data_IF_569920082105
#
_entry.id   IF_569920082105
#
_cell.length_a   1.000
_cell.length_b   1.000
_cell.length_c   1.000
_cell.angle_alpha   90.00
_cell.angle_beta   90.00
_cell.angle_gamma   90.00
#
_symmetry.space_group_name_H-M   'P 1'
#
loop_
_entity.id
_entity.type
_entity.pdbx_description
1 polymer ?
#
# COMPACT_ATOMS: atom_id res chain seq x y z
N UNK A 1 -28.76 2.28 -25.67
CA UNK A 1 -28.80 1.38 -23.88
C UNK A 1 -28.02 2.69 -23.56
N UNK A 2 -29.05 3.36 -22.71
CA UNK A 2 -28.18 4.76 -21.62
C UNK A 2 -27.19 4.08 -20.52
N UNK A 3 -26.52 3.62 -20.84
CA UNK A 3 -25.58 3.79 -19.69
C UNK A 3 -25.41 4.46 -18.41
N UNK A 4 -26.52 4.12 -17.55
CA UNK A 4 -26.54 5.02 -16.31
C UNK A 4 -25.46 5.74 -15.63
N UNK A 5 -24.31 6.37 -15.89
CA UNK A 5 -23.34 6.86 -15.23
C UNK A 5 -23.16 6.62 -13.77
N UNK A 6 -22.69 5.86 -13.68
CA UNK A 6 -23.05 5.28 -11.99
C UNK A 6 -21.72 6.00 -11.40
N UNK A 7 -22.24 6.90 -10.50
CA UNK A 7 -21.91 8.05 -9.40
C UNK A 7 -21.28 6.62 -8.18
N UNK A 8 -20.01 6.48 -7.51
CA UNK A 8 -20.06 5.85 -6.44
C UNK A 8 -19.01 6.56 -5.71
N UNK A 9 -19.23 7.28 -4.40
CA UNK A 9 -18.53 7.58 -3.44
C UNK A 9 -18.93 7.07 -1.62
N UNK A 10 -17.96 6.83 -1.37
CA UNK A 10 -17.79 6.73 0.15
C UNK A 10 -18.11 7.69 1.23
N UNK A 11 -18.55 7.15 2.32
CA UNK A 11 -18.62 8.34 2.87
C UNK A 11 -17.24 8.08 4.10
N UNK A 12 -15.68 8.90 3.75
CA UNK A 12 -14.53 8.83 4.52
C UNK A 12 -14.71 9.86 5.13
N UNK A 13 -14.02 9.77 6.43
CA UNK A 13 -14.08 11.24 6.80
C UNK A 13 -12.17 11.71 6.83
N UNK A 14 -11.86 12.59 6.21
CA UNK A 14 -10.68 12.78 5.31
C UNK A 14 -9.81 13.24 7.14
N UNK A 15 -8.84 12.71 6.68
CA UNK A 15 -7.37 13.15 7.76
C UNK A 15 -6.68 13.45 7.34
N UNK A 16 -5.90 14.38 7.92
CA UNK A 16 -4.62 15.61 7.13
C UNK A 16 -3.78 15.03 8.17
N UNK A 17 -2.73 14.23 7.58
CA UNK A 17 -1.11 13.92 7.84
C UNK A 17 -0.36 14.95 9.11
N UNK A 18 0.24 14.67 9.68
CA UNK A 18 1.01 15.25 10.58
C UNK A 18 2.45 15.48 10.24
N UNK A 19 3.41 14.55 9.48
CA UNK A 19 4.53 14.15 8.87
C UNK A 19 4.11 13.40 7.84
N UNK A 20 5.21 13.29 7.15
CA UNK A 20 5.88 12.01 6.26
C UNK A 20 5.48 10.86 6.70
N UNK A 21 4.04 10.85 7.10
CA UNK A 21 3.09 9.73 7.25
C UNK A 21 1.44 9.62 6.61
N UNK A 22 2.04 9.83 5.23
CA UNK A 22 0.19 9.59 4.13
C UNK A 22 0.43 8.21 3.81
N UNK A 23 0.85 7.29 4.21
CA UNK A 23 0.46 6.08 4.20
C UNK A 23 -0.47 5.30 4.98
N UNK A 24 0.26 6.18 6.70
CA UNK A 24 -0.43 5.45 7.77
C UNK A 24 -1.66 6.39 7.60
N UNK A 25 -2.00 7.18 7.31
CA UNK A 25 -3.01 8.16 7.14
C UNK A 25 -4.47 8.06 6.23
N UNK A 26 -3.54 7.53 5.39
CA UNK A 26 -4.62 6.72 4.74
C UNK A 26 -5.23 5.57 5.11
N UNK A 27 -4.21 4.50 5.96
CA UNK A 27 -4.32 3.49 6.50
C UNK A 27 -5.58 3.82 7.79
N UNK A 28 -5.30 5.08 8.21
CA UNK A 28 -6.14 5.60 9.21
C UNK A 28 -7.60 5.34 9.36
N UNK A 29 -7.54 6.45 7.72
CA UNK A 29 -9.04 6.55 7.08
C UNK A 29 -9.91 5.68 7.14
N UNK A 30 -9.54 4.21 6.77
CA UNK A 30 -9.79 2.96 6.30
C UNK A 30 -10.46 2.31 7.79
N UNK A 31 -9.00 2.23 8.78
CA UNK A 31 -10.08 1.54 10.19
C UNK A 31 -10.55 2.44 10.70
N UNK A 32 -10.55 3.80 10.63
CA UNK A 32 -12.07 4.40 11.05
C UNK A 32 -13.48 4.06 9.99
N UNK A 33 -13.29 4.12 8.82
CA UNK A 33 -14.30 3.35 8.10
C UNK A 33 -15.03 2.21 8.25
N UNK A 34 -14.24 1.49 8.40
CA UNK A 34 -14.42 0.06 9.06
C UNK A 34 -14.78 -0.25 10.54
N UNK A 35 -15.09 0.94 11.23
CA UNK A 35 -15.05 0.65 13.16
C UNK A 35 -14.10 0.03 13.19
N UNK A 36 -12.83 -0.04 12.71
CA UNK A 36 -11.61 -0.74 13.81
C UNK A 36 -10.99 0.03 14.78
N UNK A 37 -11.01 1.25 14.61
CA UNK A 37 -10.54 2.68 15.48
C UNK A 37 -11.47 3.55 15.59
N UNK A 38 -12.00 4.19 16.17
CA UNK A 38 -13.31 4.88 16.84
C UNK A 38 -13.55 6.28 15.79
N UNK A 39 -11.92 6.59 15.94
CA UNK A 39 -11.68 8.07 14.26
C UNK A 39 -9.97 8.47 14.80
N UNK A 40 -10.14 8.61 13.05
CA UNK A 40 -8.16 8.54 13.11
C UNK A 40 -7.73 10.14 13.87
N UNK A 41 -6.46 9.74 14.34
CA UNK A 41 -6.01 11.17 15.08
C UNK A 41 -4.65 11.12 15.02
N UNK A 42 -3.37 11.80 15.75
CA UNK A 42 -2.75 11.98 15.71
C UNK A 42 -1.95 10.76 16.72
N UNK A 43 -2.66 10.40 18.00
CA UNK A 43 -1.80 9.40 18.66
C UNK A 43 -1.79 7.91 17.91
N UNK A 44 -2.96 7.58 16.99
CA UNK A 44 -2.87 6.49 16.43
C UNK A 44 -1.72 6.95 15.11
N UNK A 45 -1.50 7.73 14.85
CA UNK A 45 -0.93 8.11 13.62
C UNK A 45 0.69 7.52 13.90
N UNK A 46 0.92 8.89 15.09
CA UNK A 46 2.31 8.33 15.82
C UNK A 46 2.59 6.89 16.26
N UNK A 47 1.77 5.98 16.66
CA UNK A 47 1.58 4.60 16.87
C UNK A 47 1.89 3.97 15.94
N UNK A 48 1.35 4.22 14.64
CA UNK A 48 1.25 3.44 13.81
C UNK A 48 2.38 3.45 13.07
N UNK A 49 3.08 4.46 12.41
CA UNK A 49 3.80 5.14 11.92
C UNK A 49 5.29 4.39 12.79
N UNK A 50 5.39 4.67 14.24
CA UNK A 50 6.59 3.76 14.53
C UNK A 50 6.35 2.07 14.85
N UNK A 51 5.48 1.57 14.15
CA UNK A 51 5.08 0.58 14.16
C UNK A 51 5.76 -0.12 12.70
N UNK A 52 5.38 0.61 11.67
CA UNK A 52 5.59 0.46 10.07
C UNK A 52 6.64 1.11 9.21
N UNK A 53 7.04 2.56 9.78
CA UNK A 53 7.73 3.45 9.06
C UNK A 53 9.35 2.09 8.90
N UNK A 54 9.38 2.53 7.08
CA UNK A 54 11.04 1.81 6.75
C UNK A 54 12.28 2.15 7.67
N UNK A 55 13.16 1.05 7.95
CA UNK A 55 14.46 1.61 8.12
C UNK A 55 15.17 2.14 7.13
N UNK A 56 14.99 2.06 6.04
CA UNK A 56 15.69 2.72 4.79
C UNK A 56 15.37 3.33 3.85
N UNK A 57 14.04 3.37 4.12
CA UNK A 57 13.10 4.77 3.09
C UNK A 57 12.52 5.55 3.86
N UNK A 58 12.50 6.43 4.20
CA UNK A 58 10.94 7.29 4.30
C UNK A 58 10.03 7.14 4.38
N UNK A 59 8.83 6.79 4.93
CA UNK A 59 7.72 6.60 4.99
C UNK A 59 7.16 5.14 5.58
N UNK A 60 6.31 4.57 4.79
CA UNK A 60 5.54 3.19 5.44
C UNK A 60 5.35 2.28 3.71
N UNK A 61 6.07 1.45 4.10
CA UNK A 61 5.92 0.26 3.21
C UNK A 61 4.28 -0.33 2.88
N UNK A 62 4.03 -0.38 1.70
CA UNK A 62 2.49 -1.05 1.79
C UNK A 62 2.16 -2.11 2.30
N UNK A 63 3.22 -2.82 2.29
CA UNK A 63 2.99 -4.04 2.03
C UNK A 63 2.61 -4.36 3.62
N UNK A 64 3.40 -3.47 4.48
CA UNK A 64 2.83 -3.33 5.94
C UNK A 64 1.28 -2.79 6.18
N UNK A 65 0.81 -2.25 5.22
CA UNK A 65 -0.64 -2.01 5.41
C UNK A 65 -1.30 -3.34 5.38
N UNK A 66 -1.36 -3.45 4.32
CA UNK A 66 -1.80 -5.10 3.82
C UNK A 66 -1.41 -5.88 4.70
N UNK A 67 -0.34 -5.97 5.49
CA UNK A 67 -0.79 -6.78 6.71
C UNK A 67 -1.50 -5.98 7.73
N UNK A 68 -1.57 -5.06 8.12
CA UNK A 68 -1.98 -4.69 9.13
C UNK A 68 -3.72 -4.95 8.82
N UNK A 69 -3.99 -4.78 7.86
CA UNK A 69 -5.10 -5.00 7.42
C UNK A 69 -5.95 -6.11 7.24
N UNK A 70 -5.26 -6.72 6.85
CA UNK A 70 -5.44 -8.59 6.69
C UNK A 70 -5.57 -9.31 8.51
N UNK A 71 -4.72 -8.74 8.63
CA UNK A 71 -4.71 -9.27 10.71
C UNK A 71 -5.75 -8.57 11.28
N UNK A 72 -6.44 -7.38 10.74
CA UNK A 72 -7.77 -7.35 11.79
C UNK A 72 -8.64 -7.54 10.75
N UNK A 73 -8.44 -8.91 10.08
CA UNK A 73 -9.76 -9.18 9.28
C UNK A 73 -10.75 -8.70 8.25
N UNK A 74 -9.80 -7.90 7.27
CA UNK A 74 -9.87 -7.03 6.44
C UNK A 74 -10.08 -8.00 4.75
N UNK A 75 -10.89 -8.23 4.20
CA UNK A 75 -10.19 -8.78 2.46
C UNK A 75 -9.13 -7.55 1.96
N UNK A 76 -7.86 -8.20 1.88
CA UNK A 76 -6.77 -7.25 1.50
C UNK A 76 -5.98 -7.92 0.10
N UNK A 77 -6.17 -6.84 -0.62
CA UNK A 77 -5.36 -7.28 -2.06
C UNK A 77 -4.41 -6.44 -1.93
N UNK A 78 -2.52 -6.68 -2.08
CA UNK A 78 -1.70 -5.81 -2.81
C UNK A 78 -1.55 -5.78 -4.07
N UNK A 79 -1.38 -4.72 -5.34
CA UNK A 79 -1.17 -5.13 -6.34
C UNK A 79 0.05 -4.17 -6.60
N UNK A 80 1.06 -4.95 -7.95
CA UNK A 80 2.36 -4.34 -8.22
C UNK A 80 1.70 -4.48 -9.92
N UNK A 81 2.55 -3.49 -10.52
CA UNK A 81 2.62 -3.53 -12.13
C UNK A 81 3.62 -4.41 -12.47
N UNK A 82 5.04 -4.58 -11.63
CA UNK A 82 6.03 -5.31 -11.69
C UNK A 82 5.88 -6.58 -11.76
N UNK A 83 5.86 -7.40 -12.38
CA UNK A 83 6.38 -8.97 -11.84
C UNK A 83 7.07 -9.16 -10.51
N UNK A 84 8.37 -8.61 -10.23
CA UNK A 84 9.14 -8.53 -9.64
C UNK A 84 8.86 -7.24 -8.03
N UNK A 85 7.37 -7.49 -8.24
CA UNK A 85 7.28 -6.28 -7.08
C UNK A 85 7.48 -4.69 -7.24
N UNK A 86 8.58 -4.19 -7.76
CA UNK A 86 9.70 -3.14 -7.64
C UNK A 86 10.54 -2.99 -9.05
N UNK A 87 10.75 -2.73 -9.64
CA UNK A 87 12.17 -1.80 -10.71
C UNK A 87 12.81 -0.82 -9.82
N UNK A 88 14.30 -1.21 -10.30
CA UNK A 88 15.09 -0.12 -9.86
C UNK A 88 16.12 0.70 -10.85
N UNK A 89 15.19 -0.07 -12.53
CA UNK A 89 16.25 0.13 -13.25
C UNK A 89 16.75 1.00 -14.14
N UNK A 90 16.49 2.57 -13.24
CA UNK A 90 17.06 3.58 -13.21
C UNK A 90 17.77 4.35 -12.37
N UNK A 91 18.24 3.19 -11.52
CA UNK A 91 19.04 3.76 -10.64
C UNK A 91 18.43 4.40 -9.23
N UNK A 92 17.80 4.62 -9.24
CA UNK A 92 16.97 5.94 -8.09
C UNK A 92 17.62 5.55 -6.94
N UNK A 93 17.64 4.44 -6.77
CA UNK A 93 18.84 4.21 -5.34
C UNK A 93 19.72 3.00 -5.65
N UNK A 94 20.39 3.29 -4.75
CA UNK A 94 21.80 2.89 -4.52
C UNK A 94 21.01 1.21 -4.54
N UNK A 95 22.13 0.09 -5.14
CA UNK A 95 21.55 -1.25 -5.06
C UNK A 95 21.51 -1.70 -3.85
N UNK A 96 22.37 -2.06 -2.70
CA UNK A 96 22.42 -1.63 -1.04
C UNK A 96 21.16 -1.28 -0.57
N UNK A 97 20.54 -0.04 -0.87
CA UNK A 97 19.46 0.47 -0.05
C UNK A 97 18.09 -0.26 -1.04
N UNK A 98 18.12 -0.59 -2.46
CA UNK A 98 17.30 -1.19 -2.79
C UNK A 98 16.51 -2.44 -2.18
N UNK A 99 18.05 -3.52 -2.44
CA UNK A 99 17.70 -4.72 -1.98
C UNK A 99 17.55 -4.65 -0.60
N UNK A 100 17.67 -3.73 0.47
CA UNK A 100 17.32 -3.84 1.81
C UNK A 100 15.84 -3.52 2.23
N UNK A 101 14.91 -2.42 1.35
CA UNK A 101 14.24 -2.32 1.22
C UNK A 101 13.24 -3.17 0.72
N UNK A 102 13.31 -3.80 -0.56
CA UNK A 102 12.82 -4.53 -1.13
C UNK A 102 13.01 -6.23 0.11
N UNK A 103 14.13 -6.62 0.82
CA UNK A 103 13.64 -7.15 2.26
C UNK A 103 12.89 -7.22 2.95
N UNK A 104 12.63 -6.10 3.45
CA UNK A 104 11.82 -5.76 4.45
C UNK A 104 10.71 -5.63 4.17
N UNK A 105 10.20 -5.19 3.02
CA UNK A 105 8.64 -5.13 2.05
C UNK A 105 8.47 -6.61 1.53
N UNK A 106 8.88 -7.41 1.37
CA UNK A 106 8.43 -8.87 1.75
C UNK A 106 8.47 -9.28 3.05
N UNK A 107 9.03 -9.32 4.18
CA UNK A 107 8.66 -9.80 4.72
C UNK A 107 7.48 -9.24 5.53
N UNK A 108 6.81 -8.30 5.30
CA UNK A 108 5.83 -7.84 5.26
C UNK A 108 4.49 -8.20 4.40
N UNK A 109 4.61 -8.65 3.29
CA UNK A 109 4.23 -9.15 1.68
C UNK A 109 4.13 -10.64 2.89
N UNK A 110 4.77 -11.73 3.13
CA UNK A 110 5.16 -12.79 3.45
C UNK A 110 3.86 -12.97 5.08
N UNK A 111 4.10 -12.19 5.74
CA UNK A 111 3.27 -12.06 7.08
C UNK A 111 1.48 -11.15 6.24
N UNK A 112 1.47 -10.90 5.18
CA UNK A 112 0.06 -10.38 5.07
C UNK A 112 -0.76 -11.38 4.34
N UNK A 113 -0.03 -12.44 3.81
CA UNK A 113 -0.29 -13.23 2.98
C UNK A 113 -0.71 -14.72 3.65
N UNK A 114 0.13 -14.68 4.82
CA UNK A 114 -0.26 -15.74 6.38
C UNK A 114 -1.64 -14.98 6.74
N UNK A 115 -1.78 -14.06 6.63
CA UNK A 115 -3.42 -13.30 6.97
C UNK A 115 -4.10 -13.58 6.07
N UNK A 116 -3.97 -14.19 4.79
CA UNK A 116 -5.06 -14.16 3.79
C UNK A 116 -5.34 -12.87 2.95
N UNK A 117 -4.03 -11.96 2.72
CA UNK A 117 -4.18 -10.98 1.75
C UNK A 117 -3.63 -11.51 0.29
N UNK A 118 -4.19 -11.07 -0.04
CA UNK A 118 -3.90 -12.00 -2.20
C UNK A 118 -2.84 -10.54 -2.47
N UNK A 119 -1.60 -11.12 -3.27
CA UNK A 119 -0.73 -10.71 -4.03
C UNK A 119 -0.99 -11.02 -4.97
N UNK A 120 -0.60 -9.50 -6.02
CA UNK A 120 -1.14 -9.52 -7.57
C UNK A 120 -0.31 -8.73 -8.29
N UNK A 121 1.11 -9.39 -8.48
CA UNK A 121 1.79 -8.84 -9.77
C UNK A 121 1.72 -9.37 -10.95
N UNK A 122 2.25 -7.85 -11.46
CA UNK A 122 1.98 -8.09 -13.22
C UNK A 122 1.19 -7.62 -14.16
N UNK A 123 0.33 -6.80 -12.48
CA UNK A 123 -1.43 -6.29 -13.16
C UNK A 123 -1.29 -4.86 -13.88
N UNK A 124 -1.75 -4.75 -14.91
CA UNK A 124 -2.22 -3.21 -15.26
C UNK A 124 -3.03 -2.91 -14.75
N UNK A 125 -2.34 -1.70 -13.72
CA UNK A 125 -2.69 -0.74 -12.62
C UNK A 125 -3.32 0.29 -13.76
N UNK A 126 -4.65 0.70 -14.04
CA UNK A 126 -5.17 1.86 -15.04
C UNK A 126 -5.91 2.49 -14.49
N UNK A 127 -6.52 3.50 -14.73
CA UNK A 127 -7.71 3.89 -14.46
C UNK A 127 -9.41 3.21 -14.40
N UNK A 128 -8.96 2.38 -15.23
CA UNK A 128 -10.67 1.69 -15.63
C UNK A 128 -10.33 0.13 -14.33
N UNK A 129 -9.08 -0.20 -14.23
CA UNK A 129 -8.91 -1.50 -12.88
C UNK A 129 -9.53 -0.94 -11.65
N UNK A 130 -8.98 0.41 -11.37
CA UNK A 130 -9.06 1.28 -10.34
C UNK A 130 -10.45 1.61 -10.22
N UNK A 131 -11.30 1.85 -11.43
CA UNK A 131 -12.73 1.98 -11.63
C UNK A 131 -13.49 0.54 -10.88
N UNK A 132 -12.76 -0.72 -11.55
CA UNK A 132 -14.04 -1.63 -11.24
C UNK A 132 -13.55 -1.82 -10.12
N UNK A 133 -12.51 -2.09 -9.28
CA UNK A 133 -11.86 -2.66 -7.80
C UNK A 133 -13.34 -1.24 -7.30
N UNK A 134 -13.39 0.15 -7.31
CA UNK A 134 -14.70 0.64 -6.75
C UNK A 134 -15.82 0.01 -6.73
N UNK A 135 -16.15 -0.26 -7.79
CA UNK A 135 -17.51 -1.03 -8.26
C UNK A 135 -17.72 -2.26 -7.34
N UNK A 136 -16.35 -3.17 -7.00
CA UNK A 136 -16.72 -3.34 -6.14
C UNK A 136 -16.76 -3.82 -4.53
N UNK A 137 -17.25 -2.42 -4.50
CA UNK A 137 -17.30 -1.88 -3.21
C UNK A 137 -16.29 -1.75 -2.20
N UNK A 138 -14.83 -1.93 -3.03
CA UNK A 138 -13.30 -1.69 -2.28
C UNK A 138 -13.36 -0.26 -1.67
N UNK A 139 -12.43 -0.39 -0.97
CA UNK A 139 -11.44 0.68 -0.83
C UNK A 139 -9.88 0.92 -1.94
N UNK A 140 -8.93 1.91 -1.97
CA UNK A 140 -7.97 1.45 -2.97
C UNK A 140 -6.89 2.49 -2.30
N UNK A 141 -6.18 2.17 -1.43
CA UNK A 141 -4.90 2.98 -1.38
C UNK A 141 -3.61 3.27 -2.19
N UNK A 142 -3.18 4.52 -3.04
CA UNK A 142 -2.74 4.43 -4.68
C UNK A 142 -1.06 5.21 -3.86
N UNK A 143 -0.28 4.27 -4.47
CA UNK A 143 0.56 5.08 -4.50
C UNK A 143 1.03 5.94 -5.36
N UNK A 144 1.71 6.87 -5.58
CA UNK A 144 2.51 7.84 -6.84
C UNK A 144 3.26 8.86 -6.51
N UNK A 145 3.67 9.95 -7.16
CA UNK A 145 4.67 10.53 -7.50
C UNK A 145 3.88 12.12 -6.87
N UNK A 146 4.11 13.02 -6.13
CA UNK A 146 3.43 13.99 -6.00
C UNK A 146 4.44 15.39 -6.54
N UNK A 147 5.63 15.11 -6.98
CA UNK A 147 7.00 15.75 -7.49
C UNK A 147 7.64 16.55 -6.28
N UNK A 148 7.42 15.98 -4.81
CA UNK A 148 8.44 15.84 -3.82
C UNK A 148 8.67 14.65 -3.65
N UNK A 149 8.46 13.88 -4.40
CA UNK A 149 8.80 12.33 -4.03
C UNK A 149 7.08 11.43 -3.70
N UNK A 150 7.65 10.24 -3.64
CA UNK A 150 6.51 9.58 -3.01
C UNK A 150 5.60 9.77 -2.28
N UNK A 151 4.37 9.37 -2.91
CA UNK A 151 3.21 9.76 -2.14
C UNK A 151 2.03 8.88 -2.04
N UNK A 152 1.05 8.52 -0.91
CA UNK A 152 -0.21 7.85 -1.03
C UNK A 152 -1.11 8.38 -0.43
N UNK A 153 -2.53 8.25 -1.71
CA UNK A 153 -3.81 8.93 -1.39
C UNK A 153 -4.46 7.47 -1.30
N UNK A 154 -5.88 8.23 -0.71
CA UNK A 154 -7.23 7.47 -0.59
C UNK A 154 -8.43 7.58 -1.53
N UNK A 155 -8.67 6.56 -2.91
CA UNK A 155 -9.44 6.74 -3.89
C UNK A 155 -10.86 6.30 -2.65
N UNK A 156 -12.01 6.82 -2.84
CA UNK A 156 -12.92 6.58 -2.06
C UNK A 156 -14.63 6.69 -3.06
N UNK A 157 -13.94 6.42 -4.11
CA UNK A 157 -15.11 6.52 -5.32
C UNK A 157 -14.46 7.65 -6.51
N UNK A 158 -15.82 7.46 -7.78
CA UNK A 158 -15.07 8.16 -8.76
C UNK A 158 -16.80 9.08 -9.11
N UNK A 159 -16.49 9.87 -9.97
CA UNK A 159 -17.71 10.08 -10.78
C UNK A 159 -17.74 10.09 -12.24
N UNK A 160 -17.97 10.90 -13.33
CA UNK A 160 -18.40 10.56 -14.48
C UNK A 160 -16.81 11.27 -15.25
N UNK A 161 -15.85 11.68 -14.89
CA UNK A 161 -14.81 12.39 -14.98
C UNK A 161 -13.49 12.13 -14.25
N UNK A 162 -13.94 12.07 -12.90
CA UNK A 162 -13.35 12.43 -11.39
C UNK A 162 -12.90 11.09 -10.81
N UNK A 163 -11.83 10.52 -10.16
CA UNK A 163 -12.01 9.93 -8.85
C UNK A 163 -11.69 11.36 -7.66
N UNK A 164 -12.68 10.38 -6.93
CA UNK A 164 -13.07 11.36 -5.50
C UNK A 164 -12.03 10.83 -4.47
N UNK A 165 -10.86 11.28 -3.87
CA UNK A 165 -10.09 11.68 -3.34
C UNK A 165 -9.77 11.99 -1.85
N UNK A 166 -9.51 10.84 -1.06
CA UNK A 166 -8.73 11.80 0.05
C UNK A 166 -7.53 11.16 0.39
N UNK A 167 -7.18 13.05 -0.25
CA UNK A 167 -5.29 13.02 -0.03
C UNK A 167 -5.06 13.56 1.51
N UNK A 168 -4.09 13.04 2.38
CA UNK A 168 -3.63 12.93 3.33
C UNK A 168 -2.95 14.40 3.56
N UNK A 169 -3.00 15.37 2.61
CA UNK A 169 -1.99 16.90 2.31
C UNK A 169 -3.49 17.49 2.80
N UNK A 170 -4.61 17.25 2.98
CA UNK A 170 -5.72 18.21 2.76
C UNK A 170 -6.95 17.68 3.86
N UNK A 171 -7.97 18.47 4.31
CA UNK A 171 -8.86 18.23 5.47
C UNK A 171 -10.31 17.85 4.49
N UNK A 172 -10.26 17.61 3.50
CA UNK A 172 -11.02 17.40 2.35
C UNK A 172 -11.10 16.76 0.90
N UNK A 173 -12.20 15.86 1.46
CA UNK A 173 -12.21 15.24 -0.57
C UNK A 173 -11.91 15.84 -1.44
N UNK A 174 -11.07 15.57 -2.26
CA UNK A 174 -11.01 16.52 -3.30
C UNK A 174 -11.01 15.32 -4.99
N UNK A 175 -11.35 16.23 -5.91
CA UNK A 175 -11.62 15.75 -7.17
C UNK A 175 -10.59 15.81 -7.73
N UNK A 176 -10.00 14.50 -8.56
CA UNK A 176 -9.15 14.84 -9.43
C UNK A 176 -9.45 13.80 -11.00
N UNK A 177 -8.91 14.40 -11.91
CA UNK A 177 -9.54 13.80 -13.03
C UNK A 177 -8.76 12.71 -13.38
N UNK A 178 -9.41 11.89 -14.70
CA UNK A 178 -8.21 10.67 -14.89
C UNK A 178 -7.44 10.66 -15.28
N UNK A 179 -6.76 11.59 -15.79
CA UNK A 179 -5.62 11.71 -16.23
C UNK A 179 -4.33 12.38 -15.14
N UNK A 180 -5.14 12.98 -14.42
CA UNK A 180 -4.47 13.11 -13.41
C UNK A 180 -4.00 12.10 -12.68
N UNK A 181 -4.59 11.44 -12.12
CA UNK A 181 -4.21 9.92 -11.36
C UNK A 181 -3.44 9.25 -12.05
N UNK A 182 -3.82 9.21 -13.26
CA UNK A 182 -2.88 8.44 -14.71
C UNK A 182 -1.34 9.18 -14.09
N UNK A 183 -0.87 10.12 -14.60
CA UNK A 183 -0.19 11.36 -14.15
C UNK A 183 0.83 10.73 -12.84
N UNK A 184 -0.34 10.72 -11.33
CA UNK A 184 0.24 10.40 -10.06
C UNK A 184 0.56 9.10 -9.88
N UNK A 185 0.68 8.13 -11.09
CA UNK A 185 0.59 6.32 -10.65
C UNK A 185 2.06 6.96 -11.58
N UNK A 186 2.00 7.35 -12.05
CA UNK A 186 3.58 7.14 -13.29
C UNK A 186 4.81 7.78 -12.12
N UNK A 187 5.38 6.53 -11.58
CA UNK A 187 6.80 6.23 -10.52
C UNK A 187 7.67 5.68 -11.37
N UNK A 188 9.00 5.88 -10.55
CA UNK A 188 10.79 4.91 -11.28
C UNK A 188 10.28 3.83 -10.93
N UNK A 189 9.50 2.95 -9.78
CA UNK A 189 9.27 1.83 -9.42
C UNK A 189 8.34 1.04 -9.94
N UNK A 190 7.72 1.35 -11.40
CA UNK A 190 6.46 1.14 -11.23
C UNK A 190 4.97 1.18 -10.44
N UNK A 191 3.57 0.79 -10.77
CA UNK A 191 2.51 1.44 -10.54
C UNK A 191 2.29 0.18 -8.90
N UNK A 192 1.80 0.81 -7.67
CA UNK A 192 1.32 -0.41 -7.02
C UNK A 192 0.17 0.63 -5.96
N UNK A 193 -0.72 -0.71 -5.54
CA UNK A 193 -2.00 -0.02 -4.57
C UNK A 193 -2.08 -1.33 -3.57
N UNK A 194 -3.17 -0.76 -2.35
CA UNK A 194 -3.65 -2.00 -1.83
C UNK A 194 -4.89 -1.61 -1.46
N UNK A 195 -5.99 -2.47 -2.25
CA UNK A 195 -7.28 -2.59 -2.11
C UNK A 195 -8.07 -3.53 -0.99
N UNK A 196 -8.77 -2.92 -0.24
CA UNK A 196 -9.39 -3.44 0.92
C UNK A 196 -10.92 -3.27 0.99
N UNK A 197 -11.39 -4.47 1.66
CA UNK A 197 -12.80 -4.41 1.58
C UNK A 197 -12.77 -5.10 3.24
N UNK A 198 -14.77 -4.81 3.75
CA UNK A 198 -15.28 -5.07 4.94
C UNK A 198 -15.36 -6.38 5.28
N UNK A 199 -15.03 -7.73 4.60
CA UNK A 199 -15.59 -9.00 4.70
C UNK A 199 -13.90 -9.75 3.81
N UNK A 200 -13.04 -10.70 4.64
CA UNK A 200 -12.64 -11.58 4.01
C UNK A 200 -13.66 -12.71 3.26
N UNK A 201 -13.35 -12.53 2.65
CA UNK A 201 -14.22 -13.92 1.50
C UNK A 201 -13.49 -15.16 1.69
N UNK A 202 -14.24 -16.33 2.69
CA UNK A 202 -13.63 -17.83 3.10
C UNK A 202 -12.95 -18.66 1.70
N UNK A 203 -13.26 -17.66 0.34
CA UNK A 203 -12.20 -18.32 -0.96
C UNK A 203 -11.29 -18.26 -1.26
N UNK A 204 -10.52 -17.31 0.15
CA UNK A 204 -9.03 -17.38 -0.59
C UNK A 204 -7.72 -17.87 -0.04
N UNK A 205 -7.87 -19.05 0.52
CA UNK A 205 -7.08 -19.63 1.34
C UNK A 205 -5.75 -20.36 0.50
N UNK A 206 -5.96 -20.45 -0.80
CA UNK A 206 -5.30 -21.07 -1.55
C UNK A 206 -4.18 -19.63 -2.38
N UNK A 207 -2.95 -19.67 -2.05
CA UNK A 207 -1.86 -18.69 -2.60
C UNK A 207 -1.47 -20.18 -3.59
N UNK A 208 -1.18 -19.69 -4.57
CA UNK A 208 -0.95 -20.77 -5.57
C UNK A 208 0.87 -21.16 -4.92
N UNK A 209 1.10 -22.45 -4.62
CA UNK A 209 2.29 -22.87 -3.81
C UNK A 209 3.77 -22.29 -5.26
N UNK A 210 3.07 -22.09 -6.20
CA UNK A 210 4.22 -21.14 -7.09
C UNK A 210 4.91 -19.63 -6.69
N UNK A 211 4.07 -18.70 -6.12
CA UNK A 211 4.38 -17.91 -5.32
C UNK A 211 4.51 -17.70 -4.24
N UNK A 212 4.46 -18.82 -3.57
CA UNK A 212 5.43 -18.88 -2.02
C UNK A 212 6.33 -19.71 -2.11
N UNK A 213 7.16 -20.55 -3.47
CA UNK A 213 8.46 -20.99 -3.50
C UNK A 213 8.92 -19.57 -4.32
N UNK A 214 8.51 -18.60 -4.66
CA UNK A 214 9.18 -17.42 -4.93
C UNK A 214 9.75 -16.87 -4.09
N UNK A 215 8.76 -16.57 -3.25
CA UNK A 215 8.79 -15.63 -1.65
C UNK A 215 10.02 -16.57 -1.07
N UNK A 216 9.79 -17.55 -0.94
CA UNK A 216 10.78 -18.11 0.00
C UNK A 216 12.25 -18.57 -0.30
N UNK A 217 12.11 -18.69 -1.72
CA UNK A 217 13.79 -18.61 -2.63
C UNK A 217 14.22 -17.48 -2.43
N UNK A 218 13.86 -15.85 -2.28
CA UNK A 218 14.03 -14.68 -2.76
C UNK A 218 14.71 -14.60 -1.35
N UNK A 219 13.70 -15.17 -0.17
CA UNK A 219 14.13 -14.90 1.23
C UNK A 219 15.52 -15.52 1.49
N UNK A 220 15.60 -16.74 1.21
CA UNK A 220 17.39 -17.50 1.31
C UNK A 220 18.11 -17.05 0.74
N UNK A 221 17.85 -16.08 -0.07
CA UNK A 221 18.81 -15.69 -1.24
C UNK A 221 20.09 -13.87 -0.26
N UNK A 222 18.22 -13.41 0.10
CA UNK A 222 18.98 -11.56 0.51
C UNK A 222 18.35 -11.63 2.01
N UNK A 223 18.07 -12.49 2.93
CA UNK A 223 17.63 -11.78 4.33
C UNK A 223 18.50 -12.48 5.21
N UNK A 224 19.67 -13.99 4.54
CA UNK A 224 20.47 -13.97 5.24
C UNK A 224 21.67 -13.27 5.57
N UNK A 225 21.90 -12.07 4.82
CA UNK A 225 22.87 -11.10 5.04
C UNK A 225 22.05 -10.52 6.12
N UNK A 226 21.12 -10.02 6.46
CA UNK A 226 20.62 -9.50 7.36
C UNK A 226 20.96 -9.43 8.95
N UNK A 227 20.36 -10.88 9.15
CA UNK A 227 20.49 -11.54 10.64
C UNK A 227 21.94 -11.04 10.86
N UNK A 228 23.18 -11.39 9.84
CA UNK A 228 24.39 -11.14 11.05
C UNK A 228 24.71 -9.49 10.88
N UNK A 229 24.40 -8.75 9.88
CA UNK A 229 24.45 -7.25 10.06
C UNK A 229 23.57 -6.38 11.05
N UNK A 230 22.89 -7.05 11.94
CA UNK A 230 21.89 -6.88 12.84
C UNK A 230 22.91 -7.08 14.00
N UNK A 231 23.06 -8.05 14.08
CA UNK A 231 23.96 -8.48 14.94
C UNK A 231 25.25 -7.80 15.76
N UNK A 232 26.25 -6.88 14.19
CA UNK A 232 27.05 -6.20 14.02
C UNK A 232 26.99 -4.65 14.60
N UNK A 233 25.65 -4.26 14.61
CA UNK A 233 25.63 -2.95 14.61
C UNK A 233 24.90 -2.93 16.15
N UNK A 234 24.20 -3.91 17.00
CA UNK A 234 24.00 -3.97 18.11
C UNK A 234 25.29 -4.14 18.67
N UNK A 235 26.40 -4.40 18.74
CA UNK A 235 27.53 -4.90 19.28
C UNK A 235 28.58 -3.54 19.03
N UNK A 236 28.34 -3.16 17.97
CA UNK A 236 28.92 -1.56 17.82
C UNK A 236 28.02 -0.04 18.63
N UNK A 237 27.23 -0.21 19.00
CA UNK A 237 26.09 0.71 20.13
C UNK A 237 26.30 0.01 21.22
N UNK A 238 27.61 -0.77 22.37
CA UNK A 238 27.45 -1.48 23.39
C UNK A 238 28.76 -1.23 23.23
N UNK A 239 29.68 -0.65 22.61
CA UNK A 239 31.39 0.23 22.82
C UNK A 239 31.25 1.67 23.16
#
# INVERSE_FOLDING_TARGET
>A
MNERKKNIVKEINPYKQKGMTCAIACMLMILEYYKIIPKANYQYEKKYFKLYHSYYLEGTPFSALAWHFAKNNLETEIVHSEKQIFNNDQGVLSKEIFNNSLCEYNNFLLRASEKGAKIDNGRNIDCKYLKSKLEEDKLIILAGNCGAGLHAILLCGYDQNNFVVCDPLYKQKQKRTFEEIEKFMDTPFGKWCVIVNSKKTEKHNLMNNLEKFQYEAFEKLNCNNYKEKDKTIQIKKTR
#
